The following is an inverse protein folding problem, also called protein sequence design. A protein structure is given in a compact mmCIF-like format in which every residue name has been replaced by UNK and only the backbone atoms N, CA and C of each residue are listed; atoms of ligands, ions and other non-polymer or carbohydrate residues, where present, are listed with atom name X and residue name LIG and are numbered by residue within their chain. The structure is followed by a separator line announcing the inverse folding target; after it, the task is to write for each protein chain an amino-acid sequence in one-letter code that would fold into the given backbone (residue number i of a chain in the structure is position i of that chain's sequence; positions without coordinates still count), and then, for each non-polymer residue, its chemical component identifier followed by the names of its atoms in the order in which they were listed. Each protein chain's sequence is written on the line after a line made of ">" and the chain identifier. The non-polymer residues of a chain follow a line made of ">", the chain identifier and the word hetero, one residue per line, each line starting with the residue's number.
data_IF_127767601331
#
_entry.id   IF_127767601331
#
_cell.length_a   1.000
_cell.length_b   1.000
_cell.length_c   1.000
_cell.angle_alpha   90.00
_cell.angle_beta   90.00
_cell.angle_gamma   90.00
#
_symmetry.space_group_name_H-M   'P 1'
#
loop_
_entity.id
_entity.type
_entity.pdbx_description
1 polymer ?
#
# COMPACT_ATOMS: atom_id res chain seq x y z
N UNK A 1 -4.57 -16.64 11.80
CA UNK A 1 -3.58 -16.19 10.62
C UNK A 1 -5.13 -16.01 9.93
N UNK A 2 -5.56 -14.59 9.85
CA UNK A 2 -6.74 -13.94 9.24
C UNK A 2 -6.77 -13.43 8.19
N UNK A 3 -7.21 -14.37 6.87
CA UNK A 3 -7.40 -13.65 5.78
C UNK A 3 -9.00 -13.02 5.56
N UNK A 4 -8.76 -11.93 5.86
CA UNK A 4 -9.46 -11.07 5.97
C UNK A 4 -9.49 -9.94 4.05
N UNK A 5 -10.10 -10.68 3.06
CA UNK A 5 -10.55 -10.37 1.38
C UNK A 5 -12.24 -10.05 1.86
N UNK A 6 -11.95 -8.81 1.70
CA UNK A 6 -13.16 -7.80 1.48
C UNK A 6 -13.27 -6.41 2.10
N UNK A 7 -12.71 -5.72 1.57
CA UNK A 7 -12.86 -4.12 1.92
C UNK A 7 -11.80 -3.78 1.59
N UNK A 8 -10.93 -2.72 0.43
CA UNK A 8 -10.13 -1.44 0.38
C UNK A 8 -10.16 -1.01 1.31
N UNK A 9 -8.81 -0.55 1.79
CA UNK A 9 -8.68 0.74 2.95
C UNK A 9 -9.69 0.39 4.01
N UNK A 10 -8.79 -0.02 5.51
CA UNK A 10 -9.47 0.09 6.74
C UNK A 10 -9.44 1.48 7.20
N UNK A 11 -11.04 2.15 7.37
CA UNK A 11 -10.62 3.69 7.71
C UNK A 11 -10.33 3.85 8.99
N UNK A 12 -10.01 2.92 9.92
CA UNK A 12 -9.61 3.04 11.37
C UNK A 12 -8.25 3.40 11.85
N UNK A 13 -7.20 3.30 10.47
CA UNK A 13 -5.94 3.30 10.78
C UNK A 13 -4.94 4.64 11.87
N UNK A 14 -5.49 5.32 11.92
CA UNK A 14 -5.26 6.61 12.71
C UNK A 14 -5.16 6.25 14.22
N UNK A 15 -5.80 4.99 14.81
CA UNK A 15 -6.16 5.12 16.32
C UNK A 15 -5.37 4.06 17.28
N UNK A 16 -4.55 3.26 16.22
CA UNK A 16 -3.92 1.98 16.41
C UNK A 16 -2.69 1.55 16.50
N UNK A 17 -1.92 2.93 16.07
CA UNK A 17 -0.49 2.59 15.52
C UNK A 17 0.24 1.56 14.52
N UNK A 18 -0.84 0.91 13.79
CA UNK A 18 -0.58 -0.55 13.04
C UNK A 18 -1.34 0.16 11.54
N UNK A 19 -0.44 1.00 10.60
CA UNK A 19 -0.83 1.00 9.35
C UNK A 19 -0.35 0.03 8.70
N UNK A 20 -1.40 -0.64 7.78
CA UNK A 20 -1.04 -1.55 6.78
C UNK A 20 -2.02 -1.42 5.60
N UNK A 21 -1.03 -0.76 4.50
CA UNK A 21 -2.04 -0.38 3.32
C UNK A 21 -1.74 -1.57 2.29
N UNK A 22 -2.83 -2.41 2.32
CA UNK A 22 -3.14 -3.20 1.34
C UNK A 22 -4.25 -2.83 0.25
N UNK A 23 -3.64 -2.15 -1.02
CA UNK A 23 -3.93 -2.55 -1.81
C UNK A 23 -4.52 -3.66 -2.53
N UNK A 24 -5.77 -4.00 -3.38
CA UNK A 24 -6.00 -5.34 -3.95
C UNK A 24 -6.94 -4.35 -5.24
N UNK A 25 -7.63 -3.50 -5.09
CA UNK A 25 -8.75 -3.20 -6.44
C UNK A 25 -8.11 -1.83 -6.81
N UNK A 26 -8.95 -1.40 -8.03
CA UNK A 26 -8.90 -0.42 -8.63
C UNK A 26 -9.17 0.83 -7.07
N UNK A 27 -7.81 1.49 -7.41
CA UNK A 27 -8.03 3.02 -6.43
C UNK A 27 -9.87 3.54 -7.22
N UNK A 28 -11.11 3.49 -6.05
CA UNK A 28 -11.80 4.67 -6.81
C UNK A 28 -11.04 5.90 -6.22
N UNK A 29 -12.16 7.22 -6.01
CA UNK A 29 -11.39 8.73 -6.09
C UNK A 29 -11.26 8.74 -4.37
N UNK A 30 -11.68 8.02 -4.01
CA UNK A 30 -11.76 8.32 -2.24
C UNK A 30 -10.63 7.59 -1.71
N UNK A 31 -10.15 6.60 -2.46
CA UNK A 31 -9.34 5.36 -2.26
C UNK A 31 -7.81 6.30 -2.72
N UNK A 32 -8.11 6.70 -3.71
CA UNK A 32 -6.88 7.69 -4.43
C UNK A 32 -6.13 8.76 -3.33
N UNK A 33 -7.08 9.72 -2.94
CA UNK A 33 -6.87 10.29 -2.09
C UNK A 33 -6.43 10.35 -0.52
N UNK A 34 -7.33 9.24 -0.46
CA UNK A 34 -6.24 8.64 1.16
C UNK A 34 -4.75 8.13 1.23
N UNK A 35 -4.78 7.64 -0.14
CA UNK A 35 -3.33 6.68 -0.73
C UNK A 35 -2.18 8.10 -0.77
N UNK A 36 -2.97 9.01 -1.24
CA UNK A 36 -2.48 9.95 -1.66
C UNK A 36 -1.98 11.04 -0.25
N UNK A 37 -2.72 10.95 0.59
CA UNK A 37 -2.58 11.58 1.95
C UNK A 37 -1.69 11.74 2.74
N UNK A 38 -1.04 9.92 3.11
CA UNK A 38 0.20 9.23 3.54
C UNK A 38 1.07 9.81 3.55
N UNK A 39 1.86 10.66 4.52
CA UNK A 39 3.03 10.93 5.21
C UNK A 39 4.06 9.78 5.99
N UNK A 40 3.48 9.49 6.53
CA UNK A 40 3.64 8.32 7.17
C UNK A 40 3.30 6.79 7.78
N UNK A 41 4.13 5.76 7.53
CA UNK A 41 3.58 4.47 7.86
C UNK A 41 3.87 3.71 9.26
N UNK A 42 3.65 3.44 10.30
CA UNK A 42 4.40 3.56 11.69
C UNK A 42 4.91 1.93 11.11
N UNK A 43 3.86 1.32 10.92
CA UNK A 43 4.30 -0.55 10.05
C UNK A 43 5.10 -0.68 8.88
N UNK A 44 4.51 -1.32 8.27
CA UNK A 44 5.21 -1.48 7.01
C UNK A 44 3.69 -1.62 5.95
N UNK A 45 4.10 -1.24 4.74
CA UNK A 45 3.66 -0.93 3.04
C UNK A 45 3.75 -2.53 2.97
N UNK A 46 2.56 -2.92 2.42
CA UNK A 46 2.53 -4.36 1.42
C UNK A 46 1.81 -3.96 0.04
N UNK A 47 2.38 -3.54 -0.96
CA UNK A 47 1.37 -3.91 -2.09
C UNK A 47 1.86 -4.88 -2.92
N UNK A 48 0.73 -5.22 -2.80
CA UNK A 48 0.54 -6.97 -3.93
C UNK A 48 -0.77 -7.11 -4.47
N UNK A 49 -0.59 -8.09 -5.00
CA UNK A 49 -1.84 -8.66 -6.36
C UNK A 49 -2.52 -7.79 -7.07
N UNK A 50 -1.85 -6.38 -7.28
CA UNK A 50 -2.67 -4.81 -8.05
C UNK A 50 -2.40 -5.30 -8.89
N UNK A 51 -3.68 -4.38 -10.54
CA UNK A 51 -3.50 -4.21 -11.49
C UNK A 51 -3.63 -2.90 -12.03
N UNK A 52 -3.92 -1.78 -11.08
CA UNK A 52 -3.08 -0.62 -11.60
C UNK A 52 -1.96 -0.21 -11.86
N UNK A 53 -1.77 0.64 -12.93
CA UNK A 53 -0.72 1.05 -13.04
C UNK A 53 0.32 1.83 -12.09
N UNK A 54 -0.15 2.61 -11.50
CA UNK A 54 0.40 3.83 -10.74
C UNK A 54 -0.02 3.71 -9.18
N UNK A 55 0.54 3.86 -8.11
CA UNK A 55 -0.02 4.07 -6.78
C UNK A 55 0.45 5.70 -5.98
N UNK A 56 0.29 5.89 -5.88
CA UNK A 56 0.18 7.57 -5.91
C UNK A 56 0.40 7.58 -4.33
N UNK A 57 1.64 7.68 -4.05
CA UNK A 57 2.38 7.82 -2.38
C UNK A 57 3.34 9.36 -2.70
N UNK A 58 3.19 10.12 -3.09
CA UNK A 58 4.02 10.99 -3.54
C UNK A 58 4.26 11.74 -2.28
N UNK A 59 3.24 11.53 -0.90
CA UNK A 59 3.46 12.57 -0.10
C UNK A 59 4.42 11.96 1.21
N UNK A 60 4.23 10.12 1.09
CA UNK A 60 5.07 9.00 1.96
C UNK A 60 6.44 9.69 1.98
N UNK A 61 6.51 10.29 3.47
CA UNK A 61 8.00 10.61 3.65
C UNK A 61 9.14 9.55 4.38
N UNK A 62 7.76 8.60 5.47
CA UNK A 62 8.72 7.78 6.22
C UNK A 62 7.97 6.33 6.25
N UNK A 63 8.76 5.25 6.08
CA UNK A 63 8.41 4.11 6.52
C UNK A 63 9.13 3.38 7.93
N UNK A 64 8.53 3.84 9.35
CA UNK A 64 9.16 3.58 10.67
C UNK A 64 9.67 1.93 10.63
N UNK A 65 8.76 1.07 10.34
CA UNK A 65 9.40 -0.84 10.57
C UNK A 65 9.28 -1.01 11.69
N UNK A 66 8.39 -0.12 12.88
CA UNK A 66 8.05 -0.70 14.18
C UNK A 66 7.30 -2.48 14.02
N UNK A 67 6.68 -2.85 12.87
CA UNK A 67 6.77 -4.26 12.28
C UNK A 67 7.08 -4.41 11.07
N UNK A 68 7.58 -5.16 10.41
CA UNK A 68 7.63 -6.12 9.66
C UNK A 68 6.65 -6.81 8.60
N UNK A 69 6.69 -6.64 7.48
CA UNK A 69 6.03 -7.77 6.45
C UNK A 69 7.16 -9.44 7.06
N UNK A 70 6.80 -10.10 6.81
CA UNK A 70 7.17 -11.02 7.08
C UNK A 70 8.31 -11.38 8.23
N UNK A 71 8.51 -10.27 9.42
CA UNK A 71 9.42 -10.39 9.86
C UNK A 71 10.73 -9.49 9.79
N UNK A 72 10.46 -9.39 8.51
CA UNK A 72 11.72 -8.58 7.55
C UNK A 72 11.78 -7.25 6.74
N UNK A 73 10.77 -6.91 6.09
CA UNK A 73 10.65 -6.00 5.09
C UNK A 73 9.09 -4.55 5.78
N UNK A 74 10.08 -3.42 5.44
CA UNK A 74 9.00 -2.08 5.96
C UNK A 74 8.65 -2.31 4.82
N UNK A 75 8.97 -2.37 3.52
CA UNK A 75 8.47 -2.68 2.32
C UNK A 75 8.39 -3.59 1.47
N UNK A 76 7.11 -3.90 1.15
CA UNK A 76 7.18 -5.50 -0.08
C UNK A 76 6.40 -4.85 -0.98
N UNK A 77 7.10 -5.04 -2.25
CA UNK A 77 5.99 -4.89 -3.72
C UNK A 77 6.42 -6.24 -4.34
N UNK A 78 5.52 -7.08 -4.44
CA UNK A 78 5.05 -8.18 -5.54
C UNK A 78 3.95 -8.63 -6.33
N UNK A 79 3.89 -9.36 -6.76
CA UNK A 79 2.91 -10.26 -7.67
C UNK A 79 2.02 -8.64 -8.19
N UNK A 80 2.67 -7.74 -8.37
CA UNK A 80 1.59 -7.06 -8.75
C UNK A 80 1.51 -6.57 -10.97
N UNK A 81 0.53 -8.00 -11.19
CA UNK A 81 0.37 -7.53 -12.36
C UNK A 81 -0.54 -9.06 -12.95
N UNK A 82 -0.90 -8.52 -14.13
CA UNK A 82 -2.19 -10.04 -14.07
C UNK A 82 -1.60 -10.47 -14.96
N UNK A 83 -1.81 -11.72 -15.07
CA UNK A 83 -0.82 -13.30 -15.66
C UNK A 83 -1.21 -13.38 -17.33
N UNK A 84 -2.44 -12.76 -17.37
CA UNK A 84 -3.39 -13.30 -18.82
C UNK A 84 -3.55 -11.31 -19.79
N UNK A 85 -2.80 -10.62 -19.24
CA UNK A 85 -3.26 -9.19 -19.46
C UNK A 85 -1.33 -7.95 -19.36
N UNK A 86 -1.55 -6.72 -19.87
CA UNK A 86 -1.07 -5.55 -19.60
C UNK A 86 -1.28 -4.44 -18.99
N UNK A 87 -2.03 -5.40 -17.77
CA UNK A 87 -2.35 -4.49 -16.43
C UNK A 87 -1.51 -5.31 -15.19
N UNK A 88 -0.71 -4.32 -14.68
CA UNK A 88 -0.10 -4.34 -13.42
C UNK A 88 0.72 -3.11 -13.30
N UNK A 89 1.23 -3.16 -12.24
CA UNK A 89 1.94 -1.96 -11.72
C UNK A 89 3.22 -1.34 -12.61
N UNK A 90 3.71 -0.27 -13.11
CA UNK A 90 4.24 0.67 -13.67
C UNK A 90 5.15 1.08 -12.52
N UNK A 91 4.58 2.05 -12.32
CA UNK A 91 5.15 2.85 -11.40
C UNK A 91 4.50 3.23 -10.10
N UNK A 92 5.72 3.89 -8.97
CA UNK A 92 5.09 3.80 -7.82
C UNK A 92 5.78 5.62 -7.47
N UNK A 93 4.83 6.45 -6.65
CA UNK A 93 5.31 7.75 -6.34
C UNK A 93 6.18 8.07 -5.57
N UNK A 94 6.88 7.25 -4.92
CA UNK A 94 7.70 7.39 -3.73
C UNK A 94 9.06 8.22 -4.10
N UNK A 95 8.82 9.46 -4.41
CA UNK A 95 9.31 10.57 -4.51
C UNK A 95 9.66 10.85 -3.37
N UNK A 96 9.44 11.17 -2.67
CA UNK A 96 9.41 11.83 -1.30
C UNK A 96 9.73 10.88 0.06
N UNK A 97 10.19 9.22 -0.38
CA UNK A 97 10.56 8.60 0.59
C UNK A 97 12.09 8.70 0.90
N UNK A 98 12.51 8.79 2.32
CA UNK A 98 14.23 9.08 2.44
C UNK A 98 14.60 8.33 3.44
#
# INVERSE_FOLDING_TARGET
>A
MEFWVHRGLEPDLSRRGHCRLRVGTPLDSVDYLVVKSIREVTGYVLVALNQFRYLPLENLRIIRGTKLYEDRYALAIFLNYRKDGNFGLQELGLKNLT
#
